data_IF_844237124301
#
_entry.id   IF_844237124301
#
_cell.length_a   1.000
_cell.length_b   1.000
_cell.length_c   1.000
_cell.angle_alpha   90.00
_cell.angle_beta   90.00
_cell.angle_gamma   90.00
#
_symmetry.space_group_name_H-M   'P 1'
#
loop_
_entity.id
_entity.type
_entity.pdbx_description
1 polymer ?
#
# COMPACT_ATOMS: atom_id res chain seq x y z
N UNK A 1 -44.61 -21.75 45.67
CA UNK A 1 -43.69 -22.48 44.46
C UNK A 1 -42.99 -20.89 43.80
N UNK A 2 -42.21 -20.56 44.13
CA UNK A 2 -41.19 -19.33 43.70
C UNK A 2 -39.92 -19.65 42.84
N UNK A 3 -39.91 -19.75 41.44
CA UNK A 3 -38.52 -19.88 40.77
C UNK A 3 -38.23 -18.38 40.63
N UNK A 4 -37.16 -17.95 41.67
CA UNK A 4 -36.62 -16.82 41.38
C UNK A 4 -35.55 -16.96 40.58
N UNK A 5 -35.75 -17.07 38.63
CA UNK A 5 -34.64 -17.02 37.95
C UNK A 5 -33.28 -16.13 38.59
N UNK A 6 -32.30 -17.01 39.02
CA UNK A 6 -30.90 -16.26 39.59
C UNK A 6 -30.52 -15.35 39.14
N UNK A 7 -30.54 -14.15 38.73
CA UNK A 7 -29.81 -12.81 38.24
C UNK A 7 -27.84 -13.46 38.21
N UNK A 8 -27.93 -14.20 38.99
CA UNK A 8 -26.15 -14.50 39.13
C UNK A 8 -25.66 -15.11 38.34
N UNK A 9 -26.94 -15.79 37.51
CA UNK A 9 -26.05 -16.55 36.45
C UNK A 9 -26.41 -15.72 35.25
N UNK A 10 -27.35 -15.08 34.48
CA UNK A 10 -27.05 -14.39 33.51
C UNK A 10 -26.01 -13.44 33.81
N UNK A 11 -25.67 -12.73 35.52
CA UNK A 11 -24.31 -11.62 35.24
C UNK A 11 -23.18 -12.98 34.77
N UNK A 12 -23.00 -14.33 35.26
CA UNK A 12 -21.75 -15.31 35.27
C UNK A 12 -21.85 -15.45 33.75
N UNK A 13 -23.09 -15.49 32.87
CA UNK A 13 -22.63 -15.98 31.51
C UNK A 13 -22.45 -14.97 30.48
N UNK A 14 -22.59 -13.57 31.18
CA UNK A 14 -21.88 -12.08 30.48
C UNK A 14 -20.85 -11.99 30.70
N UNK A 15 -20.16 -12.28 32.10
CA UNK A 15 -18.81 -11.99 32.22
C UNK A 15 -17.78 -13.23 31.57
N UNK A 16 -17.98 -14.36 31.39
CA UNK A 16 -17.52 -15.31 30.76
C UNK A 16 -17.60 -14.78 28.92
N UNK A 17 -18.70 -14.62 28.48
CA UNK A 17 -18.98 -13.94 27.29
C UNK A 17 -17.84 -13.19 26.68
N UNK A 18 -17.46 -12.00 28.00
CA UNK A 18 -16.48 -11.03 27.28
C UNK A 18 -15.42 -11.59 27.43
N UNK A 19 -14.95 -12.16 28.60
CA UNK A 19 -13.54 -13.15 28.72
C UNK A 19 -12.95 -14.12 27.63
N UNK A 20 -13.96 -14.71 26.51
CA UNK A 20 -13.76 -15.65 25.29
C UNK A 20 -14.00 -14.47 24.75
N UNK A 21 -14.66 -13.71 24.25
CA UNK A 21 -14.70 -12.67 22.92
C UNK A 21 -12.71 -12.30 22.77
N UNK A 22 -12.51 -11.61 24.53
CA UNK A 22 -11.51 -10.78 24.53
C UNK A 22 -10.33 -12.01 23.96
N UNK A 23 -10.45 -13.49 24.28
CA UNK A 23 -8.78 -14.38 24.59
C UNK A 23 -9.21 -14.55 22.74
N UNK A 24 -10.14 -14.56 22.22
CA UNK A 24 -10.41 -15.31 20.74
C UNK A 24 -9.62 -13.69 19.88
N UNK A 25 -10.20 -12.46 20.19
CA UNK A 25 -9.63 -11.27 19.24
C UNK A 25 -8.31 -11.28 19.63
N UNK A 26 -7.68 -11.59 21.10
CA UNK A 26 -6.44 -11.77 21.16
C UNK A 26 -5.52 -12.46 20.47
N UNK A 27 -5.98 -13.68 20.20
CA UNK A 27 -5.49 -14.56 19.26
C UNK A 27 -5.36 -14.73 17.72
N UNK A 28 -6.34 -13.94 17.14
CA UNK A 28 -6.42 -13.16 15.73
C UNK A 28 -5.17 -12.16 15.27
N UNK A 29 -5.25 -11.04 16.84
CA UNK A 29 -4.06 -10.12 16.74
C UNK A 29 -2.70 -10.44 16.79
N UNK A 30 -2.49 -11.53 17.75
CA UNK A 30 -1.36 -12.54 18.63
C UNK A 30 -0.57 -13.04 16.98
N UNK A 31 -1.47 -13.47 15.81
CA UNK A 31 -1.35 -14.27 15.10
C UNK A 31 -0.88 -13.45 13.67
N UNK A 32 -1.34 -12.19 13.74
CA UNK A 32 -1.22 -11.26 12.67
C UNK A 32 -0.05 -10.69 12.68
N UNK A 33 0.41 -10.61 14.35
CA UNK A 33 1.80 -9.84 14.32
C UNK A 33 3.04 -10.97 14.32
N UNK A 34 2.95 -11.71 14.85
CA UNK A 34 3.81 -12.84 14.25
C UNK A 34 4.37 -13.76 13.12
N UNK A 35 2.62 -14.10 12.39
CA UNK A 35 2.52 -14.61 11.33
C UNK A 35 1.75 -14.60 10.47
N UNK A 36 2.09 -12.99 9.59
CA UNK A 36 1.08 -12.84 8.76
C UNK A 36 0.71 -13.54 7.76
N UNK A 37 1.22 -14.65 7.05
CA UNK A 37 1.21 -15.63 6.11
C UNK A 37 0.12 -16.37 6.87
N UNK A 38 0.59 -17.18 7.74
CA UNK A 38 -0.09 -18.21 8.87
C UNK A 38 -1.99 -17.58 8.54
N UNK A 39 -1.70 -16.28 9.35
CA UNK A 39 -2.88 -15.11 9.82
C UNK A 39 -4.29 -14.81 8.03
N UNK A 40 -3.28 -14.77 6.80
CA UNK A 40 -4.00 -14.85 5.51
C UNK A 40 -4.68 -15.71 5.18
N UNK A 41 -3.67 -17.03 5.30
CA UNK A 41 -4.69 -18.15 5.32
C UNK A 41 -5.88 -18.89 6.20
N UNK A 42 -5.56 -18.59 6.99
CA UNK A 42 -6.85 -19.25 8.67
C UNK A 42 -8.10 -17.91 8.11
N UNK A 43 -7.72 -17.07 7.80
CA UNK A 43 -9.28 -16.32 7.90
C UNK A 43 -9.80 -16.12 6.09
N UNK A 44 -8.85 -16.84 5.11
CA UNK A 44 -9.34 -17.05 4.26
C UNK A 44 -10.40 -18.46 3.98
N UNK A 45 -9.60 -19.08 4.84
CA UNK A 45 -10.52 -20.45 5.01
C UNK A 45 -11.84 -20.55 5.83
N UNK A 46 -11.55 -19.49 6.92
CA UNK A 46 -13.05 -19.08 7.67
C UNK A 46 -14.21 -18.44 6.90
N UNK A 47 -13.13 -17.71 5.66
CA UNK A 47 -14.05 -17.04 5.12
C UNK A 47 -14.92 -17.52 4.05
N UNK A 48 -14.19 -19.11 3.42
CA UNK A 48 -14.82 -20.16 2.35
C UNK A 48 -15.77 -20.69 2.88
N UNK A 49 -15.33 -21.16 4.69
CA UNK A 49 -16.77 -22.19 5.14
C UNK A 49 -17.37 -21.34 5.64
N UNK A 50 -17.54 -19.66 5.69
CA UNK A 50 -19.04 -18.59 5.65
C UNK A 50 -18.88 -18.66 7.51
N UNK A 51 -17.66 -19.13 8.12
CA UNK A 51 -17.36 -18.62 9.76
C UNK A 51 -17.17 -17.41 9.90
N UNK A 52 -18.10 -16.06 9.60
CA UNK A 52 -17.87 -14.72 10.14
C UNK A 52 -17.66 -14.26 11.04
N UNK A 53 -18.52 -14.97 11.93
CA UNK A 53 -18.23 -14.81 13.60
C UNK A 53 -16.71 -14.66 13.90
N UNK A 54 -15.85 -15.58 13.58
CA UNK A 54 -14.12 -15.71 14.01
C UNK A 54 -13.63 -15.52 12.98
N UNK A 55 -13.96 -14.75 11.77
CA UNK A 55 -12.64 -14.09 11.27
C UNK A 55 -12.60 -12.77 12.05
N UNK A 56 -11.46 -11.97 11.57
CA UNK A 56 -10.65 -11.05 12.10
C UNK A 56 -10.90 -9.65 11.04
N UNK A 57 -12.16 -9.39 11.30
CA UNK A 57 -12.95 -8.89 10.30
C UNK A 57 -12.14 -7.31 10.07
N UNK A 58 -11.79 -6.69 11.33
CA UNK A 58 -10.73 -5.38 11.14
C UNK A 58 -9.66 -5.45 10.47
N UNK A 59 -8.75 -6.11 10.89
CA UNK A 59 -7.71 -6.01 10.42
C UNK A 59 -7.44 -6.83 8.63
N UNK A 60 -8.88 -7.65 8.08
CA UNK A 60 -8.76 -8.16 6.82
C UNK A 60 -9.40 -6.66 6.05
N UNK A 61 -10.14 -5.84 7.10
CA UNK A 61 -10.62 -4.44 6.47
C UNK A 61 -9.29 -3.29 5.95
N UNK A 62 -8.86 -3.07 6.40
CA UNK A 62 -7.47 -2.71 7.32
C UNK A 62 -6.20 -2.88 5.61
N UNK A 63 -6.49 -4.31 5.74
CA UNK A 63 -5.26 -4.69 4.82
C UNK A 63 -5.75 -4.57 3.16
N UNK A 64 -7.62 -4.60 3.62
CA UNK A 64 -8.23 -4.43 1.50
C UNK A 64 -7.77 -3.31 1.40
N UNK A 65 -7.93 -2.25 2.21
CA UNK A 65 -7.73 -0.68 2.63
C UNK A 65 -6.00 -0.52 1.75
N UNK A 66 -5.40 -1.27 2.54
CA UNK A 66 -4.21 -1.09 2.29
C UNK A 66 -3.63 -1.47 0.91
N UNK A 67 -4.26 -2.78 0.69
CA UNK A 67 -3.41 -3.20 -0.59
C UNK A 67 -4.39 -2.28 -2.11
N UNK A 68 -5.44 -1.26 -1.74
CA UNK A 68 -6.10 -0.30 -2.57
C UNK A 68 -5.06 0.96 -2.12
N UNK A 69 -4.45 1.15 -1.18
CA UNK A 69 -3.42 2.77 -0.88
C UNK A 69 -2.41 1.87 -1.93
N UNK A 70 -1.55 0.77 -1.81
CA UNK A 70 -0.50 0.56 -2.05
C UNK A 70 -0.51 0.86 -3.97
N UNK A 71 -1.59 -0.05 -4.42
CA UNK A 71 -1.56 0.38 -5.62
C UNK A 71 -1.90 2.04 -6.46
N UNK A 72 -1.97 2.70 -5.79
CA UNK A 72 -2.27 4.05 -5.87
C UNK A 72 -0.59 4.64 -5.60
N UNK A 73 0.00 4.14 -4.40
CA UNK A 73 1.63 4.83 -4.26
C UNK A 73 2.27 4.31 -5.57
N UNK A 74 1.93 2.83 -5.92
CA UNK A 74 2.95 2.39 -6.84
C UNK A 74 2.71 3.13 -8.60
N UNK A 75 1.36 3.69 -8.74
CA UNK A 75 1.48 4.24 -9.52
C UNK A 75 1.76 5.62 -9.61
N UNK A 76 1.55 6.28 -8.80
CA UNK A 76 2.36 7.60 -8.25
C UNK A 76 4.10 7.42 -8.53
N UNK A 77 4.62 6.85 -7.77
CA UNK A 77 5.60 6.15 -7.96
C UNK A 77 6.28 6.18 -9.28
N UNK A 78 5.92 5.33 -10.10
CA UNK A 78 6.05 5.25 -11.91
C UNK A 78 5.85 6.27 -12.07
N UNK A 79 5.48 7.31 -12.43
CA UNK A 79 5.01 7.99 -13.34
C UNK A 79 6.28 9.38 -12.45
N UNK A 80 5.95 9.27 -11.13
CA UNK A 80 7.33 10.47 -11.27
C UNK A 80 8.97 9.73 -11.25
N UNK A 81 9.00 8.49 -11.83
CA UNK A 81 10.15 8.42 -12.63
C UNK A 81 9.92 8.23 -13.82
N UNK A 82 8.77 7.84 -14.55
CA UNK A 82 8.62 8.19 -15.83
C UNK A 82 8.41 9.93 -16.34
N UNK A 83 8.17 10.75 -15.56
CA UNK A 83 8.18 12.01 -15.80
C UNK A 83 9.62 12.78 -15.13
N UNK A 84 10.34 12.43 -14.40
CA UNK A 84 11.34 13.04 -14.03
C UNK A 84 12.88 12.48 -15.34
N UNK A 85 12.41 11.18 -16.19
CA UNK A 85 13.15 10.94 -16.91
C UNK A 85 12.25 11.65 -17.91
N UNK A 86 11.74 11.74 -18.76
CA UNK A 86 11.10 12.32 -19.99
C UNK A 86 11.43 14.04 -19.61
N UNK A 87 11.53 14.68 -18.41
CA UNK A 87 12.17 15.92 -18.31
C UNK A 87 13.70 16.25 -18.77
N UNK A 88 14.52 15.08 -18.11
CA UNK A 88 15.79 14.85 -18.48
C UNK A 88 15.54 14.76 -20.11
N UNK A 89 15.29 13.73 -20.42
CA UNK A 89 15.16 13.52 -21.92
C UNK A 89 14.82 14.88 -22.87
N UNK A 90 14.48 15.61 -22.51
CA UNK A 90 13.79 16.66 -23.34
C UNK A 90 14.73 17.94 -23.03
N UNK A 91 15.06 18.19 -21.82
CA UNK A 91 16.01 19.24 -22.13
C UNK A 91 17.64 19.22 -21.49
N UNK A 92 17.86 17.98 -21.60
CA UNK A 92 19.34 17.66 -21.48
C UNK A 92 19.92 16.91 -22.85
N UNK A 93 19.50 17.08 -24.60
CA UNK A 93 19.80 16.37 -25.48
C UNK A 93 21.27 15.66 -25.51
N UNK A 94 22.30 16.30 -24.86
CA UNK A 94 23.54 16.05 -24.81
C UNK A 94 23.69 15.04 -23.87
N UNK A 95 23.18 14.92 -22.52
CA UNK A 95 23.07 13.89 -22.01
C UNK A 95 22.33 12.50 -22.09
N UNK A 96 21.47 12.66 -22.75
CA UNK A 96 20.65 11.07 -23.33
C UNK A 96 21.44 9.91 -23.05
N UNK A 97 21.17 8.77 -22.84
CA UNK A 97 22.08 7.39 -22.70
C UNK A 97 20.73 6.45 -22.79
N UNK A 98 21.04 5.67 -23.16
CA UNK A 98 19.87 4.16 -23.35
C UNK A 98 19.84 3.91 -22.36
N UNK A 99 20.23 3.90 -21.45
CA UNK A 99 19.87 3.35 -19.85
C UNK A 99 18.52 4.19 -19.58
N UNK A 100 18.69 5.78 -19.80
CA UNK A 100 17.31 6.61 -19.98
C UNK A 100 15.83 6.00 -21.02
N UNK A 101 16.44 5.89 -21.92
CA UNK A 101 15.35 5.07 -22.99
C UNK A 101 14.94 3.88 -22.47
N UNK A 102 15.74 3.16 -21.60
CA UNK A 102 15.17 1.44 -21.11
C UNK A 102 14.35 2.12 -20.26
N UNK A 103 14.83 2.95 -19.15
CA UNK A 103 13.88 3.42 -18.16
C UNK A 103 12.59 3.83 -18.32
N UNK A 104 12.31 4.76 -19.22
CA UNK A 104 10.86 5.01 -20.08
C UNK A 104 10.45 4.36 -20.57
N UNK A 105 11.41 3.40 -21.07
CA UNK A 105 10.18 2.57 -21.82
C UNK A 105 9.57 1.32 -21.13
N UNK A 106 10.62 1.05 -19.63
CA UNK A 106 10.31 -0.33 -18.47
C UNK A 106 9.18 0.69 -17.60
N UNK A 107 9.20 1.68 -17.29
CA UNK A 107 8.13 2.80 -16.54
C UNK A 107 6.73 2.76 -17.72
N UNK A 108 6.69 2.87 -18.75
CA UNK A 108 5.22 2.85 -19.79
C UNK A 108 4.76 1.48 -19.85
N UNK A 109 5.99 0.55 -19.80
CA UNK A 109 5.14 -0.83 -19.68
C UNK A 109 4.56 -1.33 -18.51
N UNK A 110 5.43 -0.74 -17.30
CA UNK A 110 4.64 -1.15 -15.77
C UNK A 110 3.20 -0.20 -15.34
N UNK A 111 3.28 1.12 -15.91
CA UNK A 111 2.14 1.64 -15.82
C UNK A 111 0.92 1.15 -16.34
N UNK A 112 1.44 0.92 -17.82
CA UNK A 112 0.27 0.36 -18.47
C UNK A 112 -0.67 -0.94 -18.20
N UNK A 113 0.20 -1.91 -17.49
CA UNK A 113 -0.12 -3.47 -16.55
C UNK A 113 -0.88 -2.92 -15.53
N UNK A 114 -0.55 -2.35 -14.94
CA UNK A 114 -0.58 -1.63 -13.58
C UNK A 114 -2.57 -1.13 -13.86
N UNK A 115 -2.29 0.06 -15.25
CA UNK A 115 -3.54 -0.10 -15.34
C UNK A 115 -4.76 -1.17 -16.37
N UNK A 116 -4.05 -2.01 -16.72
CA UNK A 116 -4.58 -3.01 -16.53
C UNK A 116 -5.36 -3.92 -15.78
N UNK A 117 -4.62 -4.05 -14.88
CA UNK A 117 -4.67 -4.97 -13.44
C UNK A 117 -5.68 -4.01 -12.52
N UNK A 118 -5.85 -2.35 -12.76
CA UNK A 118 -6.57 -1.85 -11.77
C UNK A 118 -7.05 -0.56 -12.48
N UNK A 119 -8.20 -0.74 -13.09
CA UNK A 119 -8.77 0.19 -14.14
C UNK A 119 -9.06 1.14 -13.73
N UNK A 120 -9.59 1.17 -12.49
CA UNK A 120 -10.08 2.37 -11.63
C UNK A 120 -9.01 2.89 -10.98
N UNK A 121 -7.89 2.95 -11.15
CA UNK A 121 -6.81 3.84 -10.91
C UNK A 121 -7.03 4.94 -12.09
N UNK A 122 -7.37 4.84 -13.24
CA UNK A 122 -8.01 5.41 -14.26
C UNK A 122 -8.42 7.23 -14.10
N UNK A 123 -9.50 7.18 -13.01
CA UNK A 123 -10.25 7.99 -12.88
C UNK A 123 -9.80 9.48 -12.15
N UNK A 124 -8.73 8.90 -11.80
CA UNK A 124 -7.99 9.53 -10.69
C UNK A 124 -5.96 10.43 -11.39
N UNK A 125 -6.11 9.82 -12.52
CA UNK A 125 -4.69 9.72 -12.94
C UNK A 125 -3.73 11.53 -13.22
N UNK A 126 -5.18 12.03 -14.15
CA UNK A 126 -4.43 13.37 -13.85
C UNK A 126 -4.04 14.25 -12.95
N UNK A 127 -4.57 14.19 -11.74
CA UNK A 127 -4.19 14.68 -10.54
C UNK A 127 -2.66 14.22 -10.13
N UNK A 128 -2.59 13.10 -10.34
CA UNK A 128 -1.73 12.40 -9.78
C UNK A 128 -0.40 12.74 -10.67
N UNK A 129 -0.67 12.63 -12.26
CA UNK A 129 0.26 13.24 -13.12
C UNK A 129 0.47 14.91 -12.85
N UNK A 130 -0.33 15.52 -12.34
CA UNK A 130 -0.12 16.77 -11.85
C UNK A 130 1.13 17.31 -11.64
N UNK A 131 0.49 16.36 -9.81
CA UNK A 131 1.53 16.20 -8.53
C UNK A 131 2.76 15.66 -8.62
N UNK A 132 2.76 14.79 -9.61
CA UNK A 132 4.51 14.13 -10.04
C UNK A 132 5.47 14.77 -10.72
N UNK A 133 4.82 15.56 -11.62
CA UNK A 133 5.42 16.73 -12.53
C UNK A 133 5.79 17.81 -11.39
N UNK A 134 5.08 18.30 -10.40
CA UNK A 134 5.89 18.92 -9.56
C UNK A 134 7.18 19.10 -9.14
N UNK A 135 6.75 17.69 -8.51
CA UNK A 135 8.09 16.53 -7.59
C UNK A 135 9.15 16.52 -8.67
N UNK A 136 8.88 15.94 -9.69
CA UNK A 136 9.81 15.88 -10.87
C UNK A 136 10.64 16.77 -11.22
N UNK A 137 9.99 18.16 -11.61
CA UNK A 137 10.28 19.25 -11.38
C UNK A 137 11.95 19.76 -10.78
N UNK A 138 11.47 19.36 -9.33
CA UNK A 138 12.43 20.16 -8.10
C UNK A 138 13.52 19.07 -7.79
N UNK A 139 12.95 17.76 -8.07
CA UNK A 139 14.45 16.68 -8.14
C UNK A 139 15.21 16.71 -9.20
N UNK A 140 14.52 17.37 -10.46
CA UNK A 140 15.37 17.28 -11.47
C UNK A 140 16.42 18.38 -11.45
N UNK A 141 15.79 20.03 -10.70
CA UNK A 141 16.52 21.02 -10.96
C UNK A 141 17.70 20.36 -9.87
N UNK A 142 17.21 20.34 -8.73
CA UNK A 142 18.46 19.38 -7.16
C UNK A 142 19.52 18.74 -7.95
N UNK A 143 19.25 18.10 -8.91
CA UNK A 143 19.86 17.24 -9.53
C UNK A 143 20.95 17.88 -10.74
N UNK A 144 20.57 18.98 -11.24
CA UNK A 144 21.37 19.65 -12.41
C UNK A 144 22.85 20.13 -11.19
N UNK A 145 22.20 21.14 -10.31
CA UNK A 145 22.80 21.88 -9.61
C UNK A 145 23.84 20.87 -8.42
N UNK A 146 23.15 19.66 -8.19
CA UNK A 146 24.31 19.06 -7.27
C UNK A 146 25.67 18.57 -8.29
N UNK A 147 25.18 18.08 -9.51
CA UNK A 147 26.50 17.25 -10.29
C UNK A 147 26.66 18.54 -10.97
N UNK A 148 26.61 19.76 -10.95
CA UNK A 148 27.69 21.18 -11.14
C UNK A 148 28.86 20.98 -10.28
N UNK A 149 27.74 21.12 -9.12
CA UNK A 149 28.91 21.47 -7.66
C UNK A 149 30.01 20.45 -7.75
N UNK A 150 29.64 19.00 -7.75
CA UNK A 150 30.55 17.99 -7.76
C UNK A 150 31.37 17.59 -8.98
N UNK A 151 31.14 18.56 -10.42
CA UNK A 151 31.77 18.87 -11.06
C UNK A 151 33.52 19.42 -10.87
N UNK A 152 32.62 20.80 -10.22
CA UNK A 152 33.48 22.00 -10.02
C UNK A 152 34.41 21.52 -8.86
N UNK A 153 34.10 20.82 -7.72
CA UNK A 153 35.17 20.41 -6.62
C UNK A 153 36.61 20.42 -7.11
N UNK A 154 37.64 20.45 -7.26
CA UNK A 154 38.91 20.23 -7.52
C UNK A 154 39.00 18.54 -6.81
N UNK A 155 39.77 17.84 -7.88
CA UNK A 155 40.12 16.38 -7.43
C UNK A 155 41.11 16.57 -5.90
N UNK A 156 40.78 15.38 -5.42
CA UNK A 156 41.69 15.46 -3.85
C UNK A 156 43.26 15.10 -4.08
#
# INVERSE_FOLDING_TARGET
MGGLTDVSYIMLAYKHMDTLTHNETLTGRALYEVDFYQWTFHNADLLRQGRFAEIDIENIAEELEDMGRSSKRELASRLAVLIMHLLKWQYQPKRRRGSWSTTIGNQRREIKRLLEDNPSLRYNIETVIAKEFIEAKLVSSLYSTVKERRRAAPPP
#
